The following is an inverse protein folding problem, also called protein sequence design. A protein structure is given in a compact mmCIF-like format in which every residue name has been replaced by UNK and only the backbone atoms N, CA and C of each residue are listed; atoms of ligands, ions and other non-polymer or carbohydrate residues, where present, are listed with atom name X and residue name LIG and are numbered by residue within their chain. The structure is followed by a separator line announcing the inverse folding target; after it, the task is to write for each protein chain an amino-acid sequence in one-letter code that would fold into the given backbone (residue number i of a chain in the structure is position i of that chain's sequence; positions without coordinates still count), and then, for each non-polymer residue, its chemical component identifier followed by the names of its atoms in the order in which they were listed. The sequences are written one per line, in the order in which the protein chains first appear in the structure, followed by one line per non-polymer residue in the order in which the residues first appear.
data_IF_356989322741
#
_entry.id   IF_356989322741
#
_cell.length_a   1.000
_cell.length_b   1.000
_cell.length_c   1.000
_cell.angle_alpha   90.00
_cell.angle_beta   90.00
_cell.angle_gamma   90.00
#
_symmetry.space_group_name_H-M   'P 1'
#
loop_
_entity.id
_entity.type
_entity.pdbx_description
1 polymer ?
#
# COMPACT_ATOMS: atom_id res chain seq x y z
N UNK A 1 58.33 -26.33 -1.19
CA UNK A 1 57.31 -27.25 -0.56
C UNK A 1 56.02 -27.01 -0.96
N UNK A 2 55.42 -27.62 -1.76
CA UNK A 2 53.83 -27.04 -1.89
C UNK A 2 53.06 -27.29 -0.80
N UNK A 3 52.48 -25.74 -0.48
CA UNK A 3 51.42 -26.06 0.83
C UNK A 3 49.96 -25.82 0.05
N UNK A 4 49.14 -27.06 -0.72
CA UNK A 4 47.73 -27.29 -1.59
C UNK A 4 46.87 -27.27 -0.12
N UNK A 5 46.47 -26.15 0.20
CA UNK A 5 45.18 -25.76 1.06
C UNK A 5 44.12 -26.66 0.62
N UNK A 6 43.92 -27.60 -0.24
CA UNK A 6 42.36 -28.42 -0.68
C UNK A 6 43.61 -29.92 -0.36
N UNK A 7 42.28 -30.69 0.38
CA UNK A 7 43.25 -32.56 0.64
C UNK A 7 42.84 -32.91 -1.28
N UNK A 8 43.63 -33.61 -1.42
CA UNK A 8 43.60 -34.58 -2.51
C UNK A 8 42.08 -34.70 -3.00
N UNK A 9 41.42 -35.37 -2.30
CA UNK A 9 39.92 -35.62 -2.22
C UNK A 9 39.31 -34.34 -3.16
N UNK A 10 39.21 -33.37 -2.56
CA UNK A 10 38.43 -31.92 -2.86
C UNK A 10 38.81 -31.77 -4.08
N UNK A 11 39.86 -31.63 -4.71
CA UNK A 11 40.65 -31.69 -5.95
C UNK A 11 40.27 -32.84 -7.06
N UNK A 12 39.82 -33.90 -6.61
CA UNK A 12 39.27 -34.54 -7.51
C UNK A 12 37.68 -34.65 -8.01
N UNK A 13 37.31 -34.21 -6.37
CA UNK A 13 35.83 -33.61 -6.86
C UNK A 13 35.52 -32.59 -7.74
N UNK A 14 36.43 -31.25 -7.69
CA UNK A 14 36.40 -30.20 -8.16
C UNK A 14 36.56 -30.48 -9.61
N UNK A 15 37.57 -31.44 -10.06
CA UNK A 15 37.93 -31.92 -11.04
C UNK A 15 36.48 -33.19 -11.88
N UNK A 16 36.20 -33.22 -11.58
CA UNK A 16 34.64 -34.11 -11.47
C UNK A 16 33.70 -33.67 -11.86
N UNK A 17 33.34 -32.20 -11.23
CA UNK A 17 32.68 -31.55 -11.07
C UNK A 17 32.55 -30.63 -11.84
N UNK A 18 33.80 -30.35 -12.64
CA UNK A 18 34.28 -29.44 -13.91
C UNK A 18 34.04 -30.34 -15.23
N UNK A 19 34.32 -31.56 -15.19
CA UNK A 19 34.01 -32.85 -16.33
C UNK A 19 32.46 -33.16 -16.63
N UNK A 20 31.76 -32.64 -15.67
CA UNK A 20 29.99 -32.44 -15.55
C UNK A 20 29.59 -31.65 -15.62
N UNK A 21 30.19 -30.46 -15.49
CA UNK A 21 29.88 -28.58 -16.24
C UNK A 21 30.33 -28.67 -17.68
N UNK A 22 31.47 -29.66 -18.19
CA UNK A 22 31.94 -29.10 -19.62
C UNK A 22 31.21 -29.97 -20.44
N UNK A 23 30.54 -31.17 -20.34
CA UNK A 23 29.63 -32.33 -21.33
C UNK A 23 28.08 -31.05 -20.34
N UNK A 24 28.01 -30.18 -21.58
CA UNK A 24 26.79 -29.12 -21.56
C UNK A 24 25.71 -29.97 -21.49
N UNK A 25 24.75 -29.37 -21.17
CA UNK A 25 23.17 -30.17 -20.71
C UNK A 25 22.83 -30.65 -21.72
N UNK A 26 22.92 -31.92 -22.22
CA UNK A 26 21.83 -33.00 -22.81
C UNK A 26 20.51 -32.08 -23.13
N UNK A 27 19.99 -31.43 -24.12
CA UNK A 27 19.16 -31.22 -24.94
C UNK A 27 18.51 -32.27 -25.11
N UNK A 28 18.00 -33.49 -24.36
CA UNK A 28 16.85 -34.14 -24.48
C UNK A 28 16.12 -33.63 -24.02
N UNK A 29 15.11 -33.00 -25.26
CA UNK A 29 13.65 -32.48 -24.14
C UNK A 29 13.12 -33.79 -24.22
N UNK A 30 12.23 -33.78 -23.18
CA UNK A 30 11.40 -35.16 -22.89
C UNK A 30 10.05 -34.79 -23.87
N UNK A 31 9.92 -35.69 -24.28
CA UNK A 31 8.79 -35.37 -25.54
C UNK A 31 7.25 -34.57 -24.36
N UNK A 32 7.27 -33.21 -25.85
CA UNK A 32 6.19 -32.47 -25.58
C UNK A 32 5.09 -33.21 -25.36
N UNK A 33 4.31 -33.26 -24.37
CA UNK A 33 3.20 -34.14 -23.60
C UNK A 33 2.47 -32.64 -23.81
N UNK A 34 2.36 -31.63 -23.81
CA UNK A 34 2.02 -30.63 -23.92
C UNK A 34 1.75 -30.03 -25.25
N UNK A 35 1.44 -31.06 -26.71
CA UNK A 35 1.29 -30.40 -27.74
C UNK A 35 -0.56 -30.18 -27.59
N UNK A 36 -0.58 -28.90 -28.04
CA UNK A 36 -2.22 -28.25 -28.02
C UNK A 36 -3.25 -29.54 -28.76
N UNK A 37 -4.41 -29.93 -28.16
CA UNK A 37 -4.96 -30.38 -28.76
C UNK A 37 -5.76 -30.27 -30.13
N UNK A 38 -5.40 -30.84 -30.95
CA UNK A 38 -5.79 -30.69 -32.86
C UNK A 38 -7.36 -31.19 -33.22
N UNK A 39 -7.30 -32.28 -32.37
CA UNK A 39 -8.87 -32.68 -32.07
C UNK A 39 -10.06 -31.83 -31.63
N UNK A 40 -11.20 -31.26 -32.39
CA UNK A 40 -12.41 -30.44 -32.18
C UNK A 40 -13.04 -31.34 -31.09
N UNK A 41 -12.66 -31.08 -29.34
CA UNK A 41 -13.83 -31.12 -28.38
C UNK A 41 -14.99 -30.98 -28.59
N UNK A 42 -15.95 -32.10 -29.56
CA UNK A 42 -17.29 -32.50 -29.64
C UNK A 42 -17.51 -31.98 -28.38
N UNK A 43 -18.60 -30.93 -28.31
CA UNK A 43 -19.61 -31.19 -27.07
C UNK A 43 -20.48 -32.05 -26.48
N UNK A 44 -20.16 -32.93 -25.60
CA UNK A 44 -21.60 -33.57 -25.40
C UNK A 44 -22.83 -33.45 -25.30
N UNK A 45 -23.74 -33.65 -25.95
CA UNK A 45 -25.25 -32.97 -26.17
C UNK A 45 -25.84 -33.36 -24.97
N UNK A 46 -26.56 -31.77 -24.29
CA UNK A 46 -27.67 -31.98 -22.95
C UNK A 46 -28.20 -33.61 -22.62
N UNK A 47 -28.48 -33.92 -23.18
CA UNK A 47 -29.07 -35.60 -23.06
C UNK A 47 -28.06 -36.42 -22.59
N UNK A 48 -26.76 -36.55 -22.84
CA UNK A 48 -25.52 -37.23 -22.68
C UNK A 48 -24.96 -36.65 -20.93
N UNK A 49 -25.03 -35.32 -21.04
CA UNK A 49 -24.60 -34.61 -19.72
C UNK A 49 -25.74 -34.98 -18.82
N UNK A 50 -27.05 -35.00 -18.64
CA UNK A 50 -28.13 -34.82 -18.24
C UNK A 50 -27.78 -36.88 -17.24
N UNK A 51 -27.75 -37.77 -18.32
CA UNK A 51 -27.50 -39.19 -18.28
C UNK A 51 -26.10 -39.35 -17.23
N UNK A 52 -24.78 -39.01 -17.25
CA UNK A 52 -24.44 -38.31 -16.26
C UNK A 52 -23.95 -37.82 -15.01
N UNK A 53 -24.87 -36.55 -15.25
CA UNK A 53 -25.08 -36.20 -13.45
C UNK A 53 -26.25 -36.91 -13.06
N UNK A 54 -27.10 -37.67 -13.75
CA UNK A 54 -28.00 -38.81 -12.96
C UNK A 54 -27.28 -40.14 -12.69
N UNK A 55 -25.90 -40.37 -12.80
CA UNK A 55 -25.43 -41.47 -12.31
C UNK A 55 -24.81 -40.87 -11.76
N UNK A 56 -24.56 -39.85 -11.31
CA UNK A 56 -23.36 -39.17 -9.94
C UNK A 56 -24.38 -38.64 -8.98
N UNK A 57 -25.80 -38.91 -8.68
CA UNK A 57 -26.69 -39.04 -7.34
C UNK A 57 -26.31 -37.45 -6.97
N UNK A 58 -27.11 -36.55 -7.83
CA UNK A 58 -27.04 -35.04 -7.05
C UNK A 58 -28.26 -34.77 -7.31
N UNK A 59 -29.45 -35.07 -5.97
CA UNK A 59 -30.59 -34.62 -6.48
C UNK A 59 -31.03 -33.23 -7.17
N UNK A 60 -30.46 -32.03 -6.77
CA UNK A 60 -30.79 -30.97 -7.06
C UNK A 60 -29.67 -30.34 -8.51
N UNK A 61 -30.05 -30.89 -9.63
CA UNK A 61 -29.31 -30.51 -10.85
C UNK A 61 -30.19 -28.77 -11.46
N UNK A 62 -29.18 -27.86 -11.53
CA UNK A 62 -29.66 -26.79 -11.57
C UNK A 62 -28.96 -26.45 -13.14
N UNK A 63 -29.57 -25.56 -13.64
CA UNK A 63 -29.00 -25.78 -15.45
C UNK A 63 -27.64 -25.25 -15.71
N UNK A 64 -27.32 -24.35 -14.72
CA UNK A 64 -25.95 -23.59 -14.20
C UNK A 64 -24.93 -24.51 -14.01
N UNK A 65 -25.08 -25.64 -13.73
CA UNK A 65 -24.12 -26.59 -12.99
C UNK A 65 -23.91 -27.88 -14.40
N UNK A 66 -24.97 -28.16 -15.28
CA UNK A 66 -24.98 -29.01 -16.47
C UNK A 66 -24.43 -27.95 -17.41
N UNK A 67 -24.11 -26.40 -17.37
CA UNK A 67 -23.56 -25.55 -18.44
C UNK A 67 -22.14 -25.45 -17.95
N UNK A 68 -21.74 -25.62 -16.50
CA UNK A 68 -20.74 -25.44 -16.26
C UNK A 68 -19.76 -26.55 -16.85
N UNK A 69 -20.43 -28.43 -16.16
CA UNK A 69 -19.69 -29.00 -16.58
C UNK A 69 -19.38 -29.26 -17.94
N UNK A 70 -20.70 -29.02 -18.83
CA UNK A 70 -20.02 -28.85 -20.52
C UNK A 70 -18.87 -27.56 -20.85
N UNK A 71 -18.69 -26.46 -20.18
CA UNK A 71 -17.37 -25.96 -20.31
C UNK A 71 -16.41 -26.31 -20.13
N UNK A 72 -16.26 -27.27 -18.73
CA UNK A 72 -15.10 -27.85 -18.16
C UNK A 72 -14.97 -28.98 -18.76
N UNK A 73 -15.17 -29.25 -20.08
CA UNK A 73 -15.45 -30.43 -20.45
C UNK A 73 -13.84 -30.91 -21.14
N UNK A 74 -13.09 -31.76 -21.20
CA UNK A 74 -11.56 -31.67 -21.12
C UNK A 74 -10.46 -30.94 -20.76
N UNK A 75 -10.69 -30.64 -19.38
CA UNK A 75 -9.65 -29.91 -18.61
C UNK A 75 -8.98 -31.13 -17.50
N UNK A 76 -7.82 -31.32 -17.73
CA UNK A 76 -7.15 -31.94 -16.54
C UNK A 76 -6.41 -31.37 -15.98
N UNK A 77 -6.90 -31.68 -14.86
CA UNK A 77 -5.83 -31.12 -13.34
C UNK A 77 -4.56 -31.47 -13.85
N UNK A 78 -3.51 -30.68 -13.12
CA UNK A 78 -2.32 -30.24 -13.57
C UNK A 78 -1.65 -30.46 -12.33
N UNK A 79 -0.66 -31.55 -12.29
CA UNK A 79 0.30 -32.19 -11.23
C UNK A 79 1.23 -31.31 -10.65
N UNK A 80 1.06 -30.81 -9.49
CA UNK A 80 1.53 -30.01 -8.58
C UNK A 80 2.73 -30.75 -8.02
N UNK A 81 3.86 -30.85 -8.59
CA UNK A 81 5.01 -31.86 -7.60
C UNK A 81 5.69 -30.19 -7.01
N UNK A 82 5.43 -29.52 -6.45
CA UNK A 82 5.70 -28.13 -6.03
C UNK A 82 5.17 -27.44 -5.10
N UNK A 83 3.94 -28.02 -4.89
CA UNK A 83 2.96 -27.51 -3.74
C UNK A 83 3.95 -27.49 -2.27
N UNK A 84 4.15 -26.46 -1.69
CA UNK A 84 4.45 -26.43 -0.37
C UNK A 84 3.77 -26.85 0.63
N UNK A 85 3.26 -28.49 0.86
CA UNK A 85 2.51 -28.71 2.10
C UNK A 85 2.45 -27.63 3.08
N UNK A 86 1.09 -27.46 3.28
CA UNK A 86 1.42 -26.38 5.08
C UNK A 86 1.21 -27.23 6.06
N UNK A 87 1.43 -28.20 5.81
CA UNK A 87 1.67 -29.61 7.27
C UNK A 87 3.29 -29.64 8.12
N UNK A 88 4.38 -29.29 6.58
CA UNK A 88 5.39 -28.89 7.15
C UNK A 88 6.08 -27.75 6.95
N UNK A 89 5.41 -26.72 7.50
CA UNK A 89 5.65 -25.57 8.15
C UNK A 89 6.21 -25.79 9.62
N UNK A 90 7.69 -25.66 9.59
CA UNK A 90 8.66 -26.29 10.57
C UNK A 90 8.19 -25.18 11.62
N UNK A 91 7.45 -25.21 12.47
CA UNK A 91 7.43 -24.51 13.58
C UNK A 91 8.15 -23.04 13.67
N UNK A 92 8.26 -22.31 13.47
CA UNK A 92 9.26 -21.45 13.59
C UNK A 92 10.13 -21.26 15.30
N UNK A 93 10.28 -21.32 15.59
CA UNK A 93 11.05 -21.34 17.14
C UNK A 93 10.92 -20.02 17.54
N UNK A 94 10.71 -19.53 18.63
CA UNK A 94 10.44 -17.60 19.22
C UNK A 94 11.82 -17.17 18.56
N UNK A 95 11.50 -15.94 17.49
CA UNK A 95 12.36 -15.31 17.76
C UNK A 95 13.81 -14.90 18.44
N UNK A 96 14.90 -14.46 18.25
CA UNK A 96 15.75 -14.47 19.29
C UNK A 96 15.78 -13.34 19.87
N UNK A 97 16.20 -12.81 20.58
CA UNK A 97 16.10 -10.86 21.11
C UNK A 97 16.91 -10.43 20.45
N UNK A 98 18.43 -10.57 19.46
CA UNK A 98 18.70 -9.78 18.59
C UNK A 98 17.70 -9.72 17.67
N UNK A 99 17.15 -10.69 16.79
CA UNK A 99 16.27 -10.71 15.87
C UNK A 99 15.16 -10.53 15.76
N UNK A 100 14.38 -9.77 17.17
CA UNK A 100 13.41 -9.44 17.87
C UNK A 100 13.76 -7.38 18.00
N UNK A 101 14.90 -7.27 18.59
CA UNK A 101 15.58 -5.84 18.05
C UNK A 101 16.14 -5.60 16.96
N UNK A 102 16.39 -6.22 15.98
CA UNK A 102 16.91 -5.69 14.83
C UNK A 102 15.58 -5.87 13.56
N UNK A 103 14.87 -6.34 14.07
CA UNK A 103 12.96 -6.19 13.31
C UNK A 103 12.52 -4.96 13.87
N UNK A 104 12.41 -4.51 15.41
CA UNK A 104 11.81 -3.71 15.54
C UNK A 104 12.57 -2.38 14.98
N UNK A 105 14.05 -2.29 15.25
CA UNK A 105 14.56 -1.27 14.40
C UNK A 105 14.18 -1.04 13.04
N UNK A 106 13.87 -1.89 12.28
CA UNK A 106 13.24 -2.14 11.01
C UNK A 106 12.30 -1.52 10.81
N UNK A 107 11.42 -2.20 11.90
CA UNK A 107 10.09 -1.49 11.60
C UNK A 107 9.74 -0.05 11.64
N UNK A 108 10.75 0.86 12.58
CA UNK A 108 10.71 2.13 13.00
C UNK A 108 9.71 2.30 14.07
N UNK A 109 9.87 3.36 14.91
CA UNK A 109 9.42 3.74 15.93
C UNK A 109 7.60 3.94 15.16
N UNK A 110 7.00 3.03 15.95
CA UNK A 110 5.33 3.88 15.92
C UNK A 110 4.77 5.24 16.35
N UNK A 111 6.05 5.77 17.00
CA UNK A 111 6.05 7.21 16.83
C UNK A 111 5.31 8.00 15.46
N UNK A 112 3.94 7.77 14.76
CA UNK A 112 3.41 8.71 14.36
C UNK A 112 4.35 10.32 13.50
N UNK A 113 5.40 9.38 12.79
CA UNK A 113 5.74 10.01 12.03
C UNK A 113 4.67 10.96 10.88
N UNK A 114 4.31 12.12 11.33
CA UNK A 114 3.29 12.21 10.40
C UNK A 114 4.08 12.93 9.17
N UNK A 115 5.60 13.29 8.98
CA UNK A 115 6.23 13.55 7.61
C UNK A 115 6.52 12.56 6.98
N UNK A 116 6.88 11.10 7.12
CA UNK A 116 7.83 10.05 6.30
C UNK A 116 6.87 9.66 5.25
N UNK A 117 5.24 9.56 5.70
CA UNK A 117 4.56 9.15 4.61
C UNK A 117 4.17 9.96 3.49
N UNK A 118 4.28 11.23 3.50
CA UNK A 118 3.50 12.74 2.75
C UNK A 118 4.39 12.49 1.43
N UNK A 119 3.45 11.98 0.14
CA UNK A 119 3.80 12.34 -0.81
C UNK A 119 3.62 13.88 -1.62
N UNK A 120 4.91 14.35 -2.16
CA UNK A 120 5.21 15.58 -2.90
C UNK A 120 4.46 15.72 -4.26
N UNK A 121 4.81 14.30 -4.95
CA UNK A 121 4.39 13.97 -6.38
C UNK A 121 2.91 14.38 -6.57
N UNK A 122 2.13 13.61 -5.78
CA UNK A 122 0.67 13.99 -5.75
C UNK A 122 0.34 14.86 -5.38
N UNK A 123 0.77 16.00 -4.74
CA UNK A 123 0.63 17.18 -5.28
C UNK A 123 0.84 18.08 -6.29
N UNK A 124 1.71 17.79 -6.70
CA UNK A 124 2.53 18.81 -7.99
C UNK A 124 1.79 18.60 -9.21
N UNK A 125 1.24 17.37 -9.21
CA UNK A 125 0.44 16.54 -10.06
C UNK A 125 -0.64 17.43 -11.02
N UNK A 126 -1.39 18.44 -9.41
CA UNK A 126 -2.75 19.26 -9.65
C UNK A 126 -2.56 20.01 -8.95
N UNK A 127 -1.89 21.18 -9.49
CA UNK A 127 -1.44 22.01 -9.15
C UNK A 127 -2.64 23.80 -8.96
N UNK A 128 -2.45 24.36 -7.61
CA UNK A 128 -3.56 25.15 -7.54
C UNK A 128 -3.64 26.27 -7.91
N UNK A 129 -4.24 27.09 -8.20
CA UNK A 129 -4.17 28.92 -8.42
C UNK A 129 -3.97 29.46 -7.43
N UNK A 130 -3.34 30.66 -7.46
CA UNK A 130 -2.82 31.71 -6.00
C UNK A 130 -4.08 32.19 -5.43
N UNK A 131 -5.05 32.70 -6.18
CA UNK A 131 -6.07 33.06 -6.11
C UNK A 131 -6.91 31.79 -5.27
N UNK A 132 -6.95 30.64 -5.94
CA UNK A 132 -7.91 29.24 -5.26
C UNK A 132 -8.34 29.58 -3.98
N UNK A 133 -9.88 29.10 -3.64
CA UNK A 133 -10.06 29.01 -2.21
C UNK A 133 -10.01 27.42 -2.17
N UNK A 134 -9.40 27.29 -1.11
CA UNK A 134 -9.19 25.37 -0.51
C UNK A 134 -10.24 25.71 0.20
N UNK A 135 -10.84 24.44 0.33
CA UNK A 135 -11.63 24.17 0.84
C UNK A 135 -11.41 22.05 0.62
N UNK A 136 -11.77 21.90 1.66
CA UNK A 136 -11.32 19.77 2.24
C UNK A 136 -12.65 19.81 3.66
N UNK A 137 -13.02 18.71 3.29
CA UNK A 137 -14.06 18.32 4.60
C UNK A 137 -13.77 16.73 4.79
N UNK A 138 -14.13 15.68 5.70
CA UNK A 138 -13.74 14.53 5.89
C UNK A 138 -15.35 14.01 5.72
N UNK A 139 -15.71 13.00 5.07
CA UNK A 139 -17.79 12.75 4.61
C UNK A 139 -18.41 12.87 6.37
N UNK A 140 -17.46 12.36 7.64
CA UNK A 140 -17.95 12.32 8.64
C UNK A 140 -18.10 13.64 9.81
N UNK A 141 -17.86 14.55 8.80
CA UNK A 141 -17.75 15.79 9.94
C UNK A 141 -18.86 16.51 9.69
N UNK A 142 -19.41 16.84 10.63
CA UNK A 142 -20.81 17.99 10.86
C UNK A 142 -21.14 18.78 10.13
N UNK A 143 -21.82 19.54 9.07
CA UNK A 143 -21.60 20.75 8.37
C UNK A 143 -22.01 22.19 9.85
N UNK A 144 -22.55 21.98 10.02
CA UNK A 144 -22.60 22.90 11.13
C UNK A 144 -20.69 23.47 11.56
N UNK A 145 -20.40 23.13 11.87
CA UNK A 145 -18.67 22.85 12.43
C UNK A 145 -18.09 23.60 11.12
N UNK A 146 -17.96 22.92 10.09
CA UNK A 146 -17.40 22.99 9.04
C UNK A 146 -17.87 24.59 8.22
N UNK A 147 -18.83 24.65 8.73
CA UNK A 147 -19.54 26.09 8.11
C UNK A 147 -19.17 27.44 9.26
N UNK A 148 -19.03 27.09 10.79
CA UNK A 148 -18.17 27.74 11.81
C UNK A 148 -16.95 28.03 11.53
N UNK A 149 -15.98 27.04 10.65
CA UNK A 149 -14.73 26.99 10.46
C UNK A 149 -14.60 27.81 9.28
N UNK A 150 -15.33 27.72 7.94
CA UNK A 150 -15.59 28.51 6.88
C UNK A 150 -15.60 30.21 7.32
N UNK A 151 -16.24 30.68 8.50
CA UNK A 151 -16.46 32.09 8.59
C UNK A 151 -15.59 32.19 9.26
N UNK A 152 -14.27 31.51 10.43
CA UNK A 152 -13.63 31.82 11.22
C UNK A 152 -13.77 32.04 12.90
N UNK A 153 -15.05 31.62 13.19
CA UNK A 153 -15.82 31.66 13.89
C UNK A 153 -15.06 30.70 15.38
N UNK A 154 -14.48 29.72 14.98
CA UNK A 154 -13.75 28.85 15.48
C UNK A 154 -12.37 29.30 15.88
N UNK A 155 -11.98 29.15 17.15
CA UNK A 155 -10.66 30.07 17.53
C UNK A 155 -9.26 28.71 17.40
N UNK A 156 -7.99 29.15 16.79
CA UNK A 156 -7.36 28.69 16.53
C UNK A 156 -5.94 28.72 17.77
N UNK A 157 -5.19 27.79 18.15
CA UNK A 157 -4.18 27.40 18.97
C UNK A 157 -3.00 27.40 18.87
N UNK A 158 -2.66 27.40 17.82
CA UNK A 158 -1.00 27.31 17.38
C UNK A 158 -0.86 27.82 15.82
N UNK A 159 -0.18 28.27 15.04
CA UNK A 159 0.00 28.28 13.69
C UNK A 159 1.71 28.65 13.54
N UNK A 160 1.63 28.36 12.14
CA UNK A 160 3.19 28.00 11.46
C UNK A 160 3.15 29.14 10.69
N UNK A 161 4.02 29.54 10.17
CA UNK A 161 4.51 30.45 9.18
C UNK A 161 5.78 29.46 8.34
N UNK A 162 5.83 28.72 6.92
CA UNK A 162 6.18 28.79 5.74
C UNK A 162 6.58 29.02 4.82
N UNK A 163 5.91 30.13 4.41
CA UNK A 163 6.00 31.54 3.47
C UNK A 163 7.71 31.37 2.94
N UNK A 164 8.07 31.14 1.91
CA UNK A 164 9.01 30.96 1.50
C UNK A 164 10.37 30.35 1.87
N UNK A 165 9.75 29.28 2.41
CA UNK A 165 10.69 27.93 3.14
C UNK A 165 10.34 27.15 1.76
N UNK A 166 11.47 26.22 1.47
CA UNK A 166 11.63 25.04 0.96
C UNK A 166 10.15 23.78 0.66
N UNK A 167 10.11 23.26 0.11
CA UNK A 167 9.71 22.37 -0.22
C UNK A 167 9.82 21.09 1.26
N UNK A 168 11.00 20.99 1.45
CA UNK A 168 10.93 19.98 2.82
C UNK A 168 11.53 20.51 4.29
N UNK A 169 11.40 22.16 4.06
CA UNK A 169 11.42 23.41 5.09
C UNK A 169 9.90 23.19 5.35
N UNK A 170 9.22 23.57 4.53
CA UNK A 170 7.53 23.27 4.88
C UNK A 170 6.99 21.93 5.41
N UNK A 171 7.47 21.47 4.90
CA UNK A 171 6.58 20.16 5.02
C UNK A 171 7.07 19.70 6.50
N UNK A 172 8.66 19.79 7.06
CA UNK A 172 8.95 19.22 8.43
C UNK A 172 7.91 20.48 9.38
N UNK A 173 8.16 21.42 9.27
CA UNK A 173 7.18 22.76 9.80
C UNK A 173 5.90 22.80 10.41
N UNK A 174 5.39 22.16 9.04
CA UNK A 174 4.20 21.80 9.11
C UNK A 174 3.56 20.30 10.13
N UNK A 175 4.36 19.70 9.42
CA UNK A 175 4.32 18.31 10.49
C UNK A 175 4.66 18.54 11.99
N UNK A 176 5.47 19.16 12.41
CA UNK A 176 5.71 19.80 13.65
C UNK A 176 4.65 20.06 14.61
N UNK A 177 4.09 21.14 13.26
CA UNK A 177 2.88 21.81 14.07
C UNK A 177 1.80 21.33 14.21
N UNK A 178 1.55 20.13 13.77
CA UNK A 178 0.33 19.13 13.73
C UNK A 178 0.82 18.15 14.42
N UNK A 179 1.91 17.57 14.92
CA UNK A 179 2.46 16.50 15.76
C UNK A 179 1.68 17.74 17.17
N UNK A 180 2.43 18.42 17.37
CA UNK A 180 2.41 19.33 18.76
C UNK A 180 1.15 19.88 18.83
N UNK A 181 0.22 20.27 18.27
CA UNK A 181 -1.14 20.40 18.39
C UNK A 181 -2.01 19.24 18.79
N UNK A 182 -1.10 18.37 18.28
CA UNK A 182 -1.98 16.36 19.07
C UNK A 182 -1.64 16.27 20.28
N UNK A 183 -0.58 16.52 20.89
CA UNK A 183 0.21 16.59 21.81
C UNK A 183 -0.73 17.49 22.97
N UNK A 184 -0.76 18.62 22.39
CA UNK A 184 -1.88 19.48 23.35
C UNK A 184 -3.34 19.43 23.24
N UNK A 185 -3.85 18.04 22.35
CA UNK A 185 -5.20 18.40 22.47
C UNK A 185 -5.91 19.41 22.15
N UNK A 186 -5.17 19.93 20.61
CA UNK A 186 -5.25 21.27 19.92
C UNK A 186 -6.44 21.23 19.02
N UNK A 187 -7.30 21.00 19.00
CA UNK A 187 -8.45 21.18 17.59
C UNK A 187 -8.27 21.53 16.66
N UNK A 188 -7.92 23.12 16.34
CA UNK A 188 -7.99 24.06 15.63
C UNK A 188 -6.15 24.68 15.42
N UNK A 189 -5.28 24.59 14.10
CA UNK A 189 -4.37 25.32 14.20
C UNK A 189 -4.81 25.88 12.57
N UNK A 190 -3.55 27.03 12.36
CA UNK A 190 -3.02 27.80 11.27
C UNK A 190 -1.97 27.35 10.56
N UNK A 191 -2.36 27.41 9.38
CA UNK A 191 -0.89 27.39 8.39
C UNK A 191 -1.02 28.83 7.24
N UNK A 192 0.41 29.33 7.49
CA UNK A 192 0.67 30.32 6.53
C UNK A 192 1.61 29.80 5.67
N UNK A 193 1.09 29.31 4.04
CA UNK A 193 1.99 29.28 3.44
C UNK A 193 2.17 30.31 2.43
N UNK A 194 1.91 31.64 2.35
CA UNK A 194 1.73 32.59 1.08
C UNK A 194 0.59 33.00 -0.24
N UNK A 195 1.19 33.83 -0.37
CA UNK A 195 -0.33 33.16 -1.98
C UNK A 195 0.84 33.24 -3.00
N UNK A 196 2.28 33.78 -3.23
CA UNK A 196 3.27 33.07 -4.24
C UNK A 196 2.64 33.12 -5.36
N UNK A 197 3.56 33.34 -6.57
CA UNK A 197 3.32 33.60 -7.57
C UNK A 197 2.59 32.24 -8.37
N UNK A 198 3.67 31.10 -8.05
CA UNK A 198 3.43 29.75 -8.62
C UNK A 198 2.76 28.83 -7.69
N UNK A 199 2.58 29.63 -6.66
CA UNK A 199 1.62 28.84 -5.65
C UNK A 199 1.83 27.05 -4.96
N UNK A 200 3.35 26.79 -5.31
CA UNK A 200 3.87 25.73 -4.94
C UNK A 200 3.78 25.47 -3.33
N UNK A 201 3.76 25.95 -2.63
CA UNK A 201 3.67 25.72 -1.50
C UNK A 201 2.70 25.40 -0.87
N UNK A 202 1.43 26.16 -1.05
CA UNK A 202 -0.03 25.70 -1.50
C UNK A 202 -0.76 24.68 -1.96
N UNK A 203 -0.48 24.34 -2.91
CA UNK A 203 -0.35 23.41 -3.73
C UNK A 203 -0.02 21.84 -3.19
N UNK A 204 0.95 21.98 -2.18
CA UNK A 204 1.93 21.18 -1.46
C UNK A 204 1.04 20.67 -0.21
N UNK A 205 0.68 21.82 0.00
CA UNK A 205 -0.07 22.22 1.75
C UNK A 205 -1.09 21.21 1.87
N UNK A 206 -2.27 21.55 0.07
CA UNK A 206 -3.53 21.20 0.00
C UNK A 206 -3.29 19.42 -0.17
N UNK A 207 -2.11 18.92 -0.60
CA UNK A 207 -2.23 17.49 -1.10
C UNK A 207 -1.82 16.83 0.29
N UNK A 208 -1.27 17.92 0.86
CA UNK A 208 -0.71 16.70 2.52
C UNK A 208 -1.33 17.05 3.31
N UNK A 209 -2.40 18.12 3.66
CA UNK A 209 -3.25 17.57 4.86
C UNK A 209 -4.40 16.65 4.12
N UNK A 210 -4.77 16.37 2.61
CA UNK A 210 -5.52 15.13 2.38
C UNK A 210 -5.33 13.86 2.62
N UNK A 211 -3.89 14.08 3.18
CA UNK A 211 -3.55 12.40 3.25
C UNK A 211 -3.30 12.15 4.35
N UNK A 212 -3.07 13.21 5.55
CA UNK A 212 -3.65 13.14 7.24
C UNK A 212 -4.88 12.61 7.78
N UNK A 213 -5.10 11.73 7.92
CA UNK A 213 -6.24 10.73 8.90
C UNK A 213 -6.49 11.70 9.72
N UNK A 214 -5.95 12.57 10.48
CA UNK A 214 -6.26 13.36 11.94
C UNK A 214 -6.21 14.69 11.18
N UNK A 215 -6.53 14.84 10.34
CA UNK A 215 -7.12 16.13 9.66
C UNK A 215 -8.71 15.95 9.09
N UNK A 216 -9.95 16.54 9.73
CA UNK A 216 -11.06 16.38 9.74
C UNK A 216 -11.44 17.62 8.62
N UNK A 217 -11.38 18.92 8.07
CA UNK A 217 -11.26 19.75 7.45
C UNK A 217 -9.95 20.54 7.37
N UNK A 218 -9.88 21.68 6.38
CA UNK A 218 -9.46 22.89 6.11
C UNK A 218 -9.85 23.55 5.31
N UNK A 219 -9.81 24.52 4.88
CA UNK A 219 -10.16 25.57 4.16
C UNK A 219 -9.31 26.89 4.20
N UNK A 220 -9.23 27.78 3.21
CA UNK A 220 -8.85 29.22 3.81
C UNK A 220 -9.18 29.82 4.29
N UNK A 221 -8.37 30.76 5.02
CA UNK A 221 -8.53 31.69 5.81
C UNK A 221 -9.32 32.65 5.69
N UNK A 222 -10.10 33.11 6.47
CA UNK A 222 -10.46 34.69 6.40
C UNK A 222 -9.85 35.57 6.26
N UNK A 223 -10.29 36.79 5.41
CA UNK A 223 -9.30 38.24 5.21
C UNK A 223 -8.79 38.24 6.55
N UNK A 224 -9.26 38.39 7.74
CA UNK A 224 -8.57 38.90 8.90
C UNK A 224 -7.50 37.86 9.56
N UNK A 225 -7.49 36.87 8.63
CA UNK A 225 -6.34 35.76 9.56
C UNK A 225 -5.42 35.42 8.57
N UNK A 226 -5.15 36.15 6.96
CA UNK A 226 -4.40 35.51 5.56
C UNK A 226 -4.98 35.14 4.79
N UNK A 227 -6.68 35.17 4.66
CA UNK A 227 -7.07 35.07 3.45
C UNK A 227 -6.77 33.81 2.64
N UNK A 228 -6.49 33.58 1.54
CA UNK A 228 -6.20 32.76 0.49
C UNK A 228 -4.51 31.93 0.33
N UNK A 229 -3.80 33.14 1.85
CA UNK A 229 -2.54 33.23 1.86
C UNK A 229 -1.81 32.32 3.09
N UNK A 230 -2.94 31.84 3.58
CA UNK A 230 -3.30 31.12 4.69
C UNK A 230 -4.61 30.19 5.05
N UNK A 231 -4.43 28.83 5.73
CA UNK A 231 -5.17 27.71 5.93
C UNK A 231 -5.51 27.42 7.19
N UNK A 232 -6.81 27.32 7.60
CA UNK A 232 -7.19 26.92 9.02
C UNK A 232 -6.98 25.77 8.73
N UNK A 233 -6.91 24.62 10.02
CA UNK A 233 -7.09 22.99 10.14
C UNK A 233 -7.72 22.75 10.99
N UNK A 234 -8.71 22.04 11.05
CA UNK A 234 -9.51 21.30 12.12
C UNK A 234 -8.75 19.45 12.19
N UNK A 235 -8.34 19.50 13.40
CA UNK A 235 -7.95 18.38 13.57
C UNK A 235 -8.82 17.31 14.68
N UNK A 236 -8.75 16.11 14.68
CA UNK A 236 -9.59 15.05 15.21
C UNK A 236 -8.76 15.33 16.85
N UNK A 237 -9.75 15.64 17.45
CA UNK A 237 -9.93 15.83 18.82
C UNK A 237 -8.98 14.19 19.59
N UNK A 238 -8.08 14.43 20.06
CA UNK A 238 -7.65 12.69 20.79
C UNK A 238 -8.69 12.31 21.66
N UNK A 239 -9.20 11.47 22.04
CA UNK A 239 -9.74 10.43 23.23
C UNK A 239 -8.58 10.83 24.15
N UNK A 240 -8.71 11.28 24.85
CA UNK A 240 -8.37 11.29 26.11
C UNK A 240 -9.18 9.90 26.41
N UNK A 241 -7.86 9.03 26.91
CA UNK A 241 -8.96 7.65 27.38
C UNK A 241 -8.95 8.90 29.24
N UNK A 242 -10.34 8.97 28.79
CA UNK A 242 -11.11 8.94 30.32
C UNK A 242 -11.54 7.74 31.11
N UNK A 243 -10.87 7.82 32.24
CA UNK A 243 -10.76 6.77 33.34
C UNK A 243 -12.12 7.12 33.79
#
# INVERSE_FOLDING_TARGET
MSNSLFSKEMQDQLKELKGQLSKGRDTNSPEDENQKPTEPVSLPTQKQVNKTVKQMASEHIDDDKVLFMQAMHGVNQLEDKNVRSPANASKAGKPDATTLSKRAAAQGSEASDLGAGLSDMQALLNPVAAEAYLSYKQPTLQNKIFDQLKKGKLRWYDAVDIHGCTIEEARVAMTQLLSQAKQKNETMVKIVHGKGSEAILKTCVNGWLRQLPEVLAFCSAPPKDGGNGAVLVLLKKSKADGE
#
